data_IF_522978803150
#
_entry.id   IF_522978803150
#
_cell.length_a   1.000
_cell.length_b   1.000
_cell.length_c   1.000
_cell.angle_alpha   90.00
_cell.angle_beta   90.00
_cell.angle_gamma   90.00
#
_symmetry.space_group_name_H-M   'P 1'
#
loop_
_entity.id
_entity.type
_entity.pdbx_description
1 polymer ?
#
# COMPACT_ATOMS: atom_id res chain seq x y z
N UNK A 1 9.58 -22.38 4.62
CA UNK A 1 9.36 -22.74 6.03
C UNK A 1 7.99 -22.02 6.27
N UNK A 2 7.52 -22.94 7.44
CA UNK A 2 5.72 -21.88 7.92
C UNK A 2 6.30 -21.03 8.77
N UNK A 3 5.45 -19.66 9.02
CA UNK A 3 5.23 -18.48 9.66
C UNK A 3 4.08 -18.79 10.77
N UNK A 4 4.57 -19.45 12.02
CA UNK A 4 4.40 -19.05 13.33
C UNK A 4 3.66 -17.94 13.80
N UNK A 5 4.73 -17.58 13.86
CA UNK A 5 4.62 -15.48 14.85
C UNK A 5 4.21 -14.33 13.49
N UNK A 6 2.83 -14.28 14.07
CA UNK A 6 2.43 -13.12 12.37
C UNK A 6 1.86 -12.12 13.15
N UNK A 7 2.20 -11.04 13.14
CA UNK A 7 1.75 -9.54 13.38
C UNK A 7 0.63 -9.41 12.34
N UNK A 8 0.11 -8.50 12.68
CA UNK A 8 -0.78 -8.14 11.63
C UNK A 8 -1.77 -6.78 12.20
N UNK A 9 -1.05 -5.89 10.89
CA UNK A 9 -1.36 -4.37 11.30
C UNK A 9 -2.34 -3.76 10.68
N UNK A 10 -3.34 -3.85 11.06
CA UNK A 10 -4.81 -3.55 10.78
C UNK A 10 -5.21 -1.81 10.76
N UNK A 11 -5.06 -1.38 9.28
CA UNK A 11 -6.17 -0.24 9.10
C UNK A 11 -7.86 -0.21 9.39
N UNK A 12 -8.77 -0.05 10.39
CA UNK A 12 -9.62 0.02 10.52
C UNK A 12 -10.34 0.55 9.06
N UNK A 13 -10.27 1.76 8.82
CA UNK A 13 -11.10 2.90 8.01
C UNK A 13 -10.96 2.02 6.40
N UNK A 14 -10.02 1.32 6.32
CA UNK A 14 -9.98 0.47 4.58
C UNK A 14 -11.27 -0.33 3.90
N UNK A 15 -12.24 -0.44 4.84
CA UNK A 15 -13.99 -0.60 4.20
C UNK A 15 -14.49 -1.45 5.13
N UNK A 16 -15.73 -1.48 4.77
CA UNK A 16 -16.94 -2.35 5.82
C UNK A 16 -16.87 -3.62 5.52
N UNK A 17 -16.83 -4.05 3.91
CA UNK A 17 -16.36 -6.12 3.69
C UNK A 17 -15.04 -6.66 4.22
N UNK A 18 -14.44 -5.77 4.83
CA UNK A 18 -12.98 -5.62 5.60
C UNK A 18 -12.81 -6.83 6.94
N UNK A 19 -14.03 -6.60 7.82
CA UNK A 19 -13.87 -7.03 8.77
C UNK A 19 -14.16 -8.70 8.67
N UNK A 20 -14.94 -9.31 7.79
CA UNK A 20 -15.37 -10.53 7.53
C UNK A 20 -14.37 -11.33 6.91
N UNK A 21 -13.53 -10.64 6.04
CA UNK A 21 -12.24 -11.25 5.57
C UNK A 21 -10.70 -11.45 6.46
N UNK A 22 -11.03 -10.61 7.10
CA UNK A 22 -10.19 -10.32 8.24
C UNK A 22 -10.18 -11.35 9.26
N UNK A 23 -11.69 -11.39 10.17
CA UNK A 23 -11.51 -12.48 10.67
C UNK A 23 -11.66 -14.11 9.94
N UNK A 24 -12.30 -14.46 8.91
CA UNK A 24 -11.70 -15.55 8.64
C UNK A 24 -10.57 -15.79 8.08
N UNK A 25 -9.31 -14.77 7.39
CA UNK A 25 -7.78 -15.27 7.22
C UNK A 25 -6.97 -15.39 8.45
N UNK A 26 -7.82 -14.69 10.14
CA UNK A 26 -7.09 -14.96 11.23
C UNK A 26 -7.77 -16.39 11.81
N UNK A 27 -8.72 -16.84 11.92
CA UNK A 27 -9.16 -17.90 12.47
C UNK A 27 -8.84 -18.87 11.29
N UNK A 28 -8.28 -18.70 9.36
CA UNK A 28 -7.45 -19.93 9.03
C UNK A 28 -6.06 -19.61 9.12
N UNK A 29 -5.25 -19.14 9.57
CA UNK A 29 -4.14 -18.40 10.27
C UNK A 29 -3.69 -19.59 11.66
N UNK A 30 -4.75 -19.13 12.27
CA UNK A 30 -4.72 -19.93 13.79
C UNK A 30 -4.77 -21.39 13.60
N UNK A 31 -5.68 -22.04 13.05
CA UNK A 31 -6.25 -23.21 12.65
C UNK A 31 -5.07 -23.94 11.60
N UNK A 32 -4.09 -23.07 11.08
CA UNK A 32 -2.75 -23.56 10.63
C UNK A 32 -1.90 -23.57 11.58
N UNK A 33 -2.10 -23.06 12.71
CA UNK A 33 -0.99 -23.54 14.02
C UNK A 33 -0.41 -22.10 14.37
N UNK A 34 -0.51 -21.10 13.45
CA UNK A 34 -0.08 -19.62 13.78
C UNK A 34 -0.48 -18.71 15.19
N UNK A 35 0.42 -18.38 15.82
CA UNK A 35 -0.14 -17.13 16.86
C UNK A 35 -0.20 -16.05 15.81
N UNK A 36 -1.15 -15.40 16.14
CA UNK A 36 -1.42 -13.70 15.78
C UNK A 36 -1.54 -13.31 16.11
N UNK A 37 -0.68 -12.14 16.23
CA UNK A 37 -0.86 -11.17 16.99
C UNK A 37 -1.50 -9.67 16.18
N UNK A 38 -2.59 -9.03 16.29
CA UNK A 38 -3.32 -7.49 16.00
C UNK A 38 -2.64 -6.20 16.39
N UNK A 39 -2.46 -5.78 16.10
CA UNK A 39 -2.41 -3.76 16.27
C UNK A 39 -2.38 -2.82 15.53
N UNK A 40 -4.37 -2.56 15.51
CA UNK A 40 -4.54 -1.41 14.93
C UNK A 40 -4.34 -0.15 14.77
N UNK A 41 -4.10 0.60 13.38
CA UNK A 41 -3.78 1.81 13.63
C UNK A 41 -4.86 2.64 13.99
N UNK A 42 -4.51 4.47 13.98
CA UNK A 42 -5.02 4.96 14.80
C UNK A 42 -5.41 6.28 13.83
N UNK A 43 -4.19 6.60 13.05
CA UNK A 43 -3.70 7.73 12.92
C UNK A 43 -2.77 7.78 11.40
N UNK A 44 -3.07 8.66 10.30
CA UNK A 44 -1.92 8.10 9.15
C UNK A 44 -0.73 8.18 9.77
N UNK A 45 0.11 7.08 8.94
CA UNK A 45 1.38 7.02 9.46
C UNK A 45 1.42 6.15 10.66
N UNK A 46 0.58 5.50 11.61
CA UNK A 46 0.84 5.14 11.97
C UNK A 46 1.46 3.48 12.06
N UNK A 47 0.76 3.02 10.83
CA UNK A 47 1.49 1.43 10.51
C UNK A 47 2.98 1.53 10.09
N UNK A 48 3.37 2.46 9.74
CA UNK A 48 5.15 3.20 9.68
C UNK A 48 5.54 2.81 11.08
N UNK A 49 4.76 3.48 11.71
CA UNK A 49 5.43 3.39 13.07
C UNK A 49 5.44 2.05 13.84
N UNK A 50 4.13 1.59 13.93
CA UNK A 50 4.01 -0.02 14.57
C UNK A 50 5.20 -1.32 13.71
N UNK A 51 5.50 -0.93 12.27
CA UNK A 51 6.27 -1.78 11.62
C UNK A 51 7.62 -1.80 12.15
N UNK A 52 8.01 -0.04 12.03
CA UNK A 52 9.67 -0.03 12.68
C UNK A 52 9.70 -0.68 14.19
N UNK A 53 8.61 -0.36 15.08
CA UNK A 53 8.40 -1.48 16.35
C UNK A 53 9.32 -3.18 16.62
N UNK A 54 9.16 -3.26 15.50
CA UNK A 54 9.34 -4.74 15.15
C UNK A 54 10.40 -5.08 15.61
N UNK A 55 11.40 -5.80 16.67
CA UNK A 55 12.26 -6.09 17.29
C UNK A 55 13.23 -7.42 16.28
N UNK A 56 13.81 -7.76 15.43
CA UNK A 56 14.38 -8.94 14.72
C UNK A 56 13.91 -9.90 14.74
N UNK A 57 14.15 -11.11 15.00
CA UNK A 57 13.38 -12.73 15.27
C UNK A 57 12.29 -12.42 16.34
N UNK A 58 11.29 -11.39 16.62
CA UNK A 58 9.97 -11.50 17.08
C UNK A 58 8.69 -12.11 16.03
N UNK A 59 8.86 -11.76 15.33
CA UNK A 59 7.87 -12.09 14.19
C UNK A 59 8.63 -13.24 12.78
N UNK A 60 7.72 -13.81 12.44
CA UNK A 60 8.08 -14.39 11.26
C UNK A 60 7.36 -13.62 9.75
N UNK A 61 6.63 -13.17 10.30
CA UNK A 61 6.11 -12.35 9.13
C UNK A 61 5.33 -10.85 10.10
N UNK A 62 5.15 -9.72 8.74
CA UNK A 62 4.46 -8.91 8.82
C UNK A 62 3.28 -8.69 8.14
N UNK A 63 2.03 -8.54 8.35
CA UNK A 63 0.98 -8.58 7.67
C UNK A 63 -0.02 -6.80 7.34
N UNK A 64 0.53 -6.13 6.22
CA UNK A 64 -0.46 -5.23 6.30
C UNK A 64 -1.98 -5.27 5.85
N UNK A 65 -2.94 -5.25 6.66
CA UNK A 65 -4.38 -5.63 6.44
C UNK A 65 -4.77 -4.00 6.27
N UNK A 66 -5.16 -3.96 5.00
CA UNK A 66 -5.71 -2.23 4.65
C UNK A 66 -5.67 -2.71 3.20
N UNK A 67 -5.87 -1.12 2.98
CA UNK A 67 -5.22 -0.98 1.06
C UNK A 67 -4.10 -0.10 0.73
N UNK A 68 -3.68 0.64 -0.11
CA UNK A 68 -2.13 0.32 -0.49
C UNK A 68 -1.81 1.46 0.11
N UNK A 69 -2.63 2.49 0.69
CA UNK A 69 -1.76 3.32 1.62
C UNK A 69 -1.24 2.50 2.70
N UNK A 70 -1.84 1.80 3.75
CA UNK A 70 -1.47 0.78 4.66
C UNK A 70 -0.16 0.28 4.02
N UNK A 71 -0.02 -0.71 3.16
CA UNK A 71 0.87 -1.38 2.72
C UNK A 71 2.28 -0.64 2.38
N UNK A 72 2.26 0.51 1.67
CA UNK A 72 3.40 1.93 1.52
C UNK A 72 3.82 1.72 2.95
N UNK A 73 2.54 2.02 3.71
CA UNK A 73 3.29 2.84 5.47
C UNK A 73 4.26 1.00 6.13
N UNK A 74 3.67 0.25 5.82
CA UNK A 74 4.06 -0.92 6.63
C UNK A 74 5.44 -1.31 6.09
N UNK A 75 5.68 -1.19 4.35
CA UNK A 75 7.08 -1.25 3.95
C UNK A 75 8.08 0.02 4.41
N UNK A 76 7.36 1.29 4.42
CA UNK A 76 8.19 2.26 5.23
C UNK A 76 8.92 2.16 6.35
N UNK A 77 8.02 1.39 7.48
CA UNK A 77 8.32 0.98 8.40
C UNK A 77 9.43 -0.34 8.72
N UNK A 78 9.42 -1.06 7.68
CA UNK A 78 10.28 -2.60 7.37
C UNK A 78 11.53 -2.08 7.21
N UNK A 79 11.31 -1.22 5.80
CA UNK A 79 12.81 -0.41 5.81
C UNK A 79 13.78 0.27 6.82
N UNK A 80 13.34 0.30 8.14
CA UNK A 80 13.86 1.24 8.74
C UNK A 80 15.29 0.16 9.90
N UNK A 81 14.62 -1.02 9.74
CA UNK A 81 15.12 -2.85 10.09
C UNK A 81 16.07 -3.03 9.32
N UNK A 82 16.97 -3.33 9.97
CA UNK A 82 18.23 -3.64 9.62
C UNK A 82 18.41 -5.27 8.76
N UNK A 83 17.34 -5.93 9.57
CA UNK A 83 16.55 -7.47 9.14
C UNK A 83 15.30 -7.25 9.05
N UNK A 84 14.04 -7.16 7.95
CA UNK A 84 13.19 -7.16 7.98
C UNK A 84 12.28 -8.02 7.69
N UNK A 85 11.59 -8.77 8.56
CA UNK A 85 10.65 -10.20 8.12
C UNK A 85 9.91 -9.90 7.28
N UNK A 86 9.27 -10.99 6.54
CA UNK A 86 8.67 -11.31 5.10
C UNK A 86 7.36 -9.82 5.50
N UNK A 87 7.15 -9.25 4.20
CA UNK A 87 5.76 -8.84 4.28
C UNK A 87 4.68 -9.56 3.65
N UNK A 88 3.52 -9.88 4.38
CA UNK A 88 2.11 -10.35 3.84
C UNK A 88 1.19 -8.96 4.01
N UNK A 89 0.62 -9.18 2.61
CA UNK A 89 -0.61 -8.46 2.64
C UNK A 89 -2.30 -8.92 2.80
N UNK A 90 -2.74 -8.41 3.52
CA UNK A 90 -4.53 -8.59 3.30
C UNK A 90 -5.37 -7.47 2.79
N UNK A 91 -5.50 -7.56 1.56
CA UNK A 91 -6.10 -6.47 0.70
C UNK A 91 -7.27 -6.04 1.24
N UNK A 92 -7.91 -5.09 2.70
CA UNK A 92 -9.13 -5.03 2.67
C UNK A 92 -9.32 -3.41 2.13
N UNK A 93 -8.73 -2.88 1.10
CA UNK A 93 -8.68 -1.39 0.67
C UNK A 93 -9.88 -1.61 -0.82
N UNK A 94 -10.07 -0.49 -1.49
CA UNK A 94 -10.60 -0.58 -2.47
C UNK A 94 -10.00 -0.98 -3.61
N UNK A 95 -8.78 -0.15 -4.04
CA UNK A 95 -7.87 -0.28 -5.48
C UNK A 95 -7.15 -1.93 -4.96
N UNK A 96 -6.39 -1.98 -3.73
CA UNK A 96 -5.53 -3.22 -3.80
C UNK A 96 -4.52 -3.34 -4.95
N UNK A 97 -3.69 -2.52 -5.60
CA UNK A 97 -3.22 -2.74 -6.74
C UNK A 97 -1.85 -3.39 -7.03
N UNK A 98 -1.21 -3.56 -5.52
CA UNK A 98 -0.46 -4.42 -5.21
C UNK A 98 -0.73 -5.89 -4.81
N UNK A 99 -1.77 -5.92 -4.39
CA UNK A 99 -2.61 -7.12 -4.42
C UNK A 99 -2.86 -7.46 -5.48
N UNK A 100 -3.44 -6.98 -6.89
CA UNK A 100 -3.44 -7.50 -8.07
C UNK A 100 -2.12 -7.55 -9.06
N UNK A 101 -1.52 -7.06 -8.65
CA UNK A 101 -0.03 -7.16 -8.81
C UNK A 101 0.77 -8.53 -8.99
N UNK A 102 0.62 -8.72 -7.82
CA UNK A 102 1.13 -10.39 -6.69
C UNK A 102 0.08 -11.07 -7.27
N UNK A 103 -1.18 -11.19 -8.15
CA UNK A 103 -2.48 -11.75 -8.11
C UNK A 103 -2.72 -12.43 -7.09
N UNK A 104 -2.47 -11.84 -6.33
CA UNK A 104 -3.17 -12.09 -4.66
C UNK A 104 -4.70 -13.27 -5.07
N UNK A 105 -5.14 -14.48 -3.68
CA UNK A 105 -6.44 -15.06 -4.31
C UNK A 105 -7.29 -13.70 -3.59
N UNK A 106 -8.84 -14.01 -3.67
CA UNK A 106 -9.79 -13.21 -3.12
C UNK A 106 -10.81 -14.60 -1.92
N UNK A 107 -9.89 -15.33 -1.82
CA UNK A 107 -10.24 -16.44 -0.84
C UNK A 107 -9.50 -16.63 0.78
N UNK A 108 -10.29 -16.03 1.00
CA UNK A 108 -9.84 -16.07 2.65
C UNK A 108 -8.85 -17.44 3.47
N UNK A 109 -9.11 -19.02 3.00
CA UNK A 109 -8.55 -20.24 2.78
C UNK A 109 -7.38 -19.68 2.33
N UNK A 110 -7.03 -19.28 0.90
CA UNK A 110 -6.09 -19.31 -0.18
C UNK A 110 -5.07 -18.22 0.30
N UNK A 111 -5.48 -17.01 1.36
CA UNK A 111 -5.24 -16.04 1.53
C UNK A 111 -4.05 -16.34 3.06
N UNK A 112 -4.98 -17.08 4.26
CA UNK A 112 -4.13 -17.74 5.14
C UNK A 112 -2.63 -18.76 4.90
N UNK A 113 -3.41 -19.61 4.12
CA UNK A 113 -2.30 -20.43 3.40
C UNK A 113 -1.20 -19.89 2.63
N UNK A 114 -1.06 -18.32 1.63
CA UNK A 114 0.09 -18.13 1.23
C UNK A 114 0.56 -16.64 2.49
N UNK A 115 -0.62 -16.32 3.42
CA UNK A 115 0.38 -16.30 4.80
C UNK A 115 1.55 -16.72 5.62
N UNK A 116 0.68 -17.97 5.82
CA UNK A 116 1.27 -19.18 6.43
C UNK A 116 2.33 -19.72 6.15
N UNK A 117 2.67 -20.49 4.64
CA UNK A 117 3.72 -21.15 4.41
C UNK A 117 4.16 -20.63 2.71
N UNK A 118 3.32 -19.26 1.84
CA UNK A 118 3.53 -19.14 0.96
C UNK A 118 5.24 -18.38 0.56
N UNK A 119 5.51 -19.02 -0.49
CA UNK A 119 6.64 -18.16 -1.38
C UNK A 119 6.64 -16.95 -0.97
N UNK A 120 7.97 -16.47 -0.95
CA UNK A 120 8.24 -15.08 -0.79
C UNK A 120 8.91 -14.87 -2.43
N UNK A 121 8.86 -13.32 -2.89
CA UNK A 121 9.52 -12.66 -3.71
C UNK A 121 10.27 -11.02 -3.00
N UNK A 122 11.59 -10.72 -3.81
CA UNK A 122 11.61 -9.82 -3.59
C UNK A 122 11.41 -8.65 -3.97
N UNK A 123 10.63 -7.48 -3.27
CA UNK A 123 10.32 -6.32 -3.45
C UNK A 123 11.04 -5.25 -3.48
N UNK A 124 11.64 -4.61 -4.50
CA UNK A 124 12.47 -3.05 -4.67
C UNK A 124 11.40 -2.20 -4.85
N UNK A 125 11.19 -1.55 -4.05
CA UNK A 125 10.20 -0.10 -3.61
C UNK A 125 11.19 1.29 -4.31
N UNK A 126 10.51 1.44 -4.73
CA UNK A 126 10.95 3.34 -5.37
C UNK A 126 11.21 4.34 -4.59
N UNK A 127 12.30 5.07 -4.57
CA UNK A 127 12.37 5.86 -3.75
C UNK A 127 11.80 7.09 -3.97
N UNK A 128 11.79 8.29 -3.54
CA UNK A 128 11.32 9.60 -3.49
C UNK A 128 11.50 10.56 -2.89
N UNK A 129 12.40 11.79 -2.82
CA UNK A 129 13.18 12.64 -1.51
C UNK A 129 12.22 14.10 -2.59
N UNK A 130 11.81 14.89 -1.57
CA UNK A 130 11.77 16.42 -1.61
C UNK A 130 12.28 17.35 -0.82
N UNK A 131 12.65 18.64 -1.60
CA UNK A 131 13.52 19.10 -1.14
C UNK A 131 13.44 19.35 0.29
N UNK A 132 11.82 20.00 0.60
CA UNK A 132 11.59 19.83 2.25
C UNK A 132 10.74 18.88 2.85
N UNK A 133 10.84 17.28 2.11
CA UNK A 133 9.91 16.45 2.83
C UNK A 133 11.20 15.46 3.13
N UNK A 134 10.72 14.14 4.21
CA UNK A 134 11.28 13.21 4.53
C UNK A 134 11.69 12.17 3.39
N UNK A 135 12.53 11.41 2.65
CA UNK A 135 12.38 10.31 2.33
C UNK A 135 11.40 9.27 2.33
N UNK A 136 10.84 8.87 1.05
CA UNK A 136 9.67 7.85 1.37
C UNK A 136 9.72 6.66 0.25
N UNK A 137 9.67 5.48 0.28
CA UNK A 137 9.40 4.81 -0.05
C UNK A 137 8.05 4.35 -0.50
N UNK A 138 8.22 4.25 -2.31
CA UNK A 138 7.25 3.90 -2.81
C UNK A 138 7.14 2.20 -2.85
N UNK A 139 5.41 1.62 -3.52
CA UNK A 139 5.85 0.23 -3.79
C UNK A 139 5.06 0.17 -5.04
N UNK A 140 4.14 0.60 -5.77
CA UNK A 140 3.56 0.97 -6.64
C UNK A 140 3.81 2.31 -7.73
N UNK A 141 3.28 3.21 -7.27
CA UNK A 141 3.34 4.22 -8.23
C UNK A 141 3.60 5.73 -7.31
N UNK A 142 4.33 6.59 -7.56
CA UNK A 142 4.26 8.26 -7.12
C UNK A 142 4.13 9.13 -7.95
N UNK A 143 3.27 9.91 -7.58
CA UNK A 143 2.13 10.65 -8.40
C UNK A 143 2.88 12.15 -7.47
N UNK A 144 3.08 13.26 -9.12
CA UNK A 144 3.74 14.31 -8.86
C UNK A 144 2.86 15.21 -9.50
N UNK A 145 2.11 16.28 -9.09
CA UNK A 145 1.58 17.61 -9.86
C UNK A 145 0.08 17.41 -9.65
N UNK A 146 -0.72 17.18 -10.40
CA UNK A 146 -2.60 16.89 -10.58
C UNK A 146 -2.79 15.50 -10.30
N UNK A 147 -1.65 14.58 -10.38
CA UNK A 147 -2.23 12.84 -9.69
C UNK A 147 -2.19 13.00 -8.44
N UNK A 148 -0.79 13.65 -7.46
CA UNK A 148 -0.73 13.64 -6.07
C UNK A 148 -2.03 14.97 -6.07
N UNK A 149 -2.48 15.79 -6.37
CA UNK A 149 -3.74 16.88 -5.67
C UNK A 149 -4.32 15.82 -5.99
N UNK A 150 -5.10 15.05 -6.68
CA UNK A 150 -6.76 14.37 -7.30
C UNK A 150 -6.39 13.55 -5.90
N UNK A 151 -5.46 12.73 -5.75
CA UNK A 151 -5.13 11.90 -4.75
C UNK A 151 -5.67 12.34 -3.61
N UNK A 152 -5.09 13.21 -3.32
CA UNK A 152 -4.71 14.29 -1.32
C UNK A 152 -6.23 14.86 -0.99
N UNK A 153 -6.98 15.36 -2.80
CA UNK A 153 -8.27 15.91 -2.35
C UNK A 153 -9.64 14.94 -2.60
N UNK A 154 -9.27 13.92 -2.42
CA UNK A 154 -10.35 12.91 -2.28
C UNK A 154 -10.68 12.96 -0.49
N UNK A 155 -11.94 13.24 -0.24
CA UNK A 155 -12.05 12.78 0.82
C UNK A 155 -12.53 11.86 1.77
N UNK A 156 -12.58 11.42 2.66
CA UNK A 156 -13.01 9.69 2.92
C UNK A 156 -14.48 9.42 2.89
N UNK A 157 -14.92 10.78 3.19
CA UNK A 157 -16.64 10.64 2.59
C UNK A 157 -17.18 10.59 1.31
N UNK A 158 -16.33 11.00 0.80
CA UNK A 158 -16.52 11.07 -0.50
C UNK A 158 -15.99 9.74 -1.45
N UNK A 159 -15.18 9.37 -0.74
CA UNK A 159 -14.56 7.89 -1.46
C UNK A 159 -15.70 6.99 -1.19
N UNK A 160 -16.38 6.78 0.34
CA UNK A 160 -17.34 6.28 0.89
C UNK A 160 -18.58 6.08 -0.05
N UNK A 161 -18.79 7.12 -0.57
CA UNK A 161 -19.91 7.64 -1.24
C UNK A 161 -19.68 7.12 -2.63
N UNK A 162 -19.20 7.87 -3.60
CA UNK A 162 -18.84 7.44 -5.03
C UNK A 162 -17.62 6.81 -5.51
N UNK A 163 -17.03 5.96 -4.25
CA UNK A 163 -16.24 5.35 -4.57
C UNK A 163 -15.35 5.75 -5.64
N UNK A 164 -14.88 4.60 -6.93
CA UNK A 164 -14.04 5.58 -7.92
C UNK A 164 -14.18 6.77 -8.86
N UNK A 165 -15.71 7.34 -8.45
CA UNK A 165 -15.92 8.30 -8.93
C UNK A 165 -15.72 9.47 -8.38
N UNK A 166 -15.29 9.40 -7.11
CA UNK A 166 -14.51 10.46 -6.32
C UNK A 166 -13.31 11.38 -6.75
N UNK A 167 -12.74 10.01 -7.30
CA UNK A 167 -11.46 10.79 -8.26
C UNK A 167 -11.48 11.33 -9.53
N UNK A 168 -12.60 11.02 -10.17
CA UNK A 168 -13.12 11.96 -11.14
C UNK A 168 -14.01 13.04 -10.77
N UNK A 169 -14.49 13.36 -9.97
CA UNK A 169 -15.23 14.26 -9.98
C UNK A 169 -13.91 15.47 -8.82
N UNK A 170 -12.97 14.97 -8.02
CA UNK A 170 -11.71 16.06 -7.70
C UNK A 170 -10.86 16.22 -9.15
N UNK A 171 -10.42 15.11 -10.21
CA UNK A 171 -9.53 15.72 -11.59
C UNK A 171 -10.30 16.53 -11.96
N UNK A 172 -12.35 16.86 -12.04
CA UNK A 172 -12.89 17.62 -12.59
C UNK A 172 -12.55 18.88 -11.86
N UNK A 173 -12.35 19.23 -10.63
CA UNK A 173 -12.51 20.21 -9.89
C UNK A 173 -11.13 20.85 -9.74
N UNK A 174 -9.69 19.64 -9.96
CA UNK A 174 -8.69 20.29 -10.07
C UNK A 174 -8.42 21.01 -11.28
N UNK A 175 -8.51 20.26 -12.36
CA UNK A 175 -8.73 21.03 -13.90
C UNK A 175 -9.22 22.21 -13.91
N UNK A 176 -10.66 22.45 -13.66
CA UNK A 176 -11.42 24.01 -12.85
C UNK A 176 -10.99 24.74 -12.47
N UNK A 177 -10.20 24.63 -11.19
CA UNK A 177 -9.00 25.70 -10.27
C UNK A 177 -7.94 26.12 -11.09
N UNK A 178 -7.41 25.18 -12.12
CA UNK A 178 -6.04 26.15 -13.07
C UNK A 178 -5.09 26.29 -12.38
N UNK A 179 -4.18 26.78 -12.36
CA UNK A 179 -2.70 27.05 -11.89
C UNK A 179 -1.62 26.05 -11.49
N UNK A 180 -1.79 24.70 -12.34
CA UNK A 180 -1.00 24.02 -12.01
C UNK A 180 0.62 24.47 -12.09
N UNK A 181 1.51 24.48 -11.23
CA UNK A 181 2.84 24.60 -11.67
C UNK A 181 3.37 23.60 -12.60
N UNK A 182 4.70 23.92 -12.81
CA UNK A 182 5.64 23.22 -13.84
C UNK A 182 6.27 22.75 -12.54
N UNK A 183 6.58 21.10 -12.86
CA UNK A 183 7.83 20.79 -12.26
C UNK A 183 9.09 20.57 -13.17
N UNK A 184 10.18 21.09 -12.73
CA UNK A 184 11.28 20.05 -12.76
C UNK A 184 11.48 18.92 -12.30
N UNK A 185 12.19 17.92 -13.50
CA UNK A 185 12.67 16.63 -12.94
C UNK A 185 13.89 16.36 -13.86
N UNK A 186 14.98 15.62 -13.20
CA UNK A 186 15.89 15.35 -14.34
C UNK A 186 15.88 13.51 -14.14
N UNK A 187 15.65 12.81 -14.65
CA UNK A 187 15.75 11.09 -15.50
C UNK A 187 16.96 11.17 -16.18
N UNK A 188 17.84 10.33 -15.48
CA UNK A 188 18.91 9.68 -15.94
C UNK A 188 19.71 10.95 -16.74
N UNK A 189 20.31 12.22 -15.68
CA UNK A 189 20.65 12.90 -16.58
C UNK A 189 20.15 14.03 -17.45
N UNK A 190 18.75 13.68 -17.94
CA UNK A 190 18.21 14.65 -18.72
C UNK A 190 17.14 15.28 -18.06
N UNK A 191 16.95 16.51 -18.35
CA UNK A 191 16.25 17.25 -17.65
C UNK A 191 14.55 17.48 -18.02
N UNK A 192 13.74 17.53 -17.68
CA UNK A 192 12.31 17.09 -18.41
C UNK A 192 11.36 18.34 -17.39
N UNK A 193 10.70 18.92 -17.96
CA UNK A 193 9.42 19.48 -17.30
C UNK A 193 8.23 19.29 -17.50
N UNK A 194 7.31 19.06 -16.48
CA UNK A 194 5.87 18.49 -16.49
C UNK A 194 4.98 18.95 -15.48
N UNK A 195 3.51 19.42 -15.50
CA UNK A 195 2.86 19.66 -15.01
C UNK A 195 2.01 18.39 -14.19
N UNK A 196 2.48 17.69 -14.78
CA UNK A 196 2.29 16.10 -13.45
C UNK A 196 3.22 14.91 -14.19
N UNK A 197 3.65 14.41 -13.28
CA UNK A 197 4.46 12.95 -13.61
C UNK A 197 3.60 11.90 -13.03
N UNK A 198 4.08 10.76 -13.16
CA UNK A 198 3.61 9.42 -12.63
C UNK A 198 5.00 8.99 -12.67
N UNK A 199 5.54 8.14 -11.53
CA UNK A 199 6.55 7.30 -11.50
C UNK A 199 6.19 5.56 -11.16
N UNK A 200 5.99 5.24 -12.54
CA UNK A 200 6.14 3.35 -11.76
C UNK A 200 7.18 2.97 -11.51
N UNK A 201 6.74 2.10 -10.73
CA UNK A 201 7.31 0.65 -9.73
C UNK A 201 6.93 -0.78 -10.10
N UNK A 202 5.31 -0.72 -10.73
CA UNK A 202 4.65 -1.61 -11.47
C UNK A 202 3.68 -1.58 -12.29
N UNK A 203 2.85 -2.35 -12.96
CA UNK A 203 1.96 -2.32 -13.91
C UNK A 203 0.83 -1.64 -14.12
N UNK A 204 0.02 -1.72 -13.04
CA UNK A 204 -1.36 -1.23 -12.59
C UNK A 204 -1.02 -0.24 -12.04
N UNK A 205 -2.43 0.66 -12.31
CA UNK A 205 -3.03 1.99 -11.88
C UNK A 205 -4.63 2.21 -11.36
N UNK A 206 -4.63 2.12 -10.33
CA UNK A 206 -6.13 2.37 -9.45
C UNK A 206 -7.17 1.33 -9.49
N UNK A 207 -6.23 0.40 -9.89
CA UNK A 207 -6.70 -1.00 -9.31
C UNK A 207 -6.78 -2.04 -10.21
N UNK A 208 -6.84 -2.55 -11.52
CA UNK A 208 -6.15 -3.11 -12.59
C UNK A 208 -5.96 -2.34 -13.81
N UNK A 209 -6.02 -1.04 -13.69
CA UNK A 209 -5.85 -0.61 -15.45
C UNK A 209 -3.89 -1.00 -15.25
N UNK A 210 -3.76 -1.18 -16.64
CA UNK A 210 -2.60 -0.85 -17.08
C UNK A 210 -2.06 0.46 -17.70
N UNK A 211 -1.28 0.82 -16.68
CA UNK A 211 -0.45 2.12 -17.17
C UNK A 211 1.44 2.21 -17.33
N UNK A 212 1.55 0.90 -17.07
CA UNK A 212 3.01 1.26 -17.28
C UNK A 212 3.55 -0.87 -17.66
N UNK A 213 3.00 -0.86 -18.65
CA UNK A 213 3.23 -2.34 -18.97
C UNK A 213 4.92 -2.69 -19.02
N UNK A 214 5.54 -2.12 -19.12
CA UNK A 214 6.80 -2.29 -19.02
C UNK A 214 7.78 -2.57 -17.63
N UNK A 215 7.12 -1.52 -16.57
CA UNK A 215 7.49 -1.66 -15.51
C UNK A 215 7.64 -3.08 -14.39
#
# INVERSE_FOLDING_TARGET
MSRKRILIIHNPTSGRRSANLMGAVVTGLTALGARVDIRVTEYAGHATALAAEVTGDSQDCIVAAGGDGTVNEVINGLARLDVAPPLGILPLGTANVLAHELTLPKSATALAEILFDGNTQTLYPGRIKGEEQPERLFAQMAGVGMDARIVAGVSGPMKRLLGKGAYACEAARQWLKGGLPTYQSDIDGTPHQARSMIIANGKLYGGRFVAAPDA
#
